data_IF_982906037116
#
_entry.id   IF_982906037116
#
_cell.length_a   1.000
_cell.length_b   1.000
_cell.length_c   1.000
_cell.angle_alpha   90.00
_cell.angle_beta   90.00
_cell.angle_gamma   90.00
#
_symmetry.space_group_name_H-M   'P 1'
#
loop_
_entity.id
_entity.type
_entity.pdbx_description
1 polymer ?
#
# COMPACT_ATOMS: atom_id res chain seq x y z
N UNK A 1 -24.90 -12.29 -3.72
CA UNK A 1 -23.71 -11.74 -2.83
C UNK A 1 -23.35 -10.75 -2.93
N UNK A 2 -24.00 -9.61 -1.96
CA UNK A 2 -23.13 -8.21 -1.67
C UNK A 2 -21.90 -8.00 -2.33
N UNK A 3 -20.89 -7.31 -3.30
CA UNK A 3 -19.65 -7.41 -2.93
C UNK A 3 -19.13 -6.71 -2.05
N UNK A 4 -18.55 -7.11 -1.27
CA UNK A 4 -17.81 -6.54 -0.34
C UNK A 4 -17.26 -4.65 -0.82
N UNK A 5 -17.79 -3.76 0.11
CA UNK A 5 -17.73 -2.39 -0.25
C UNK A 5 -16.28 -1.86 0.32
N UNK A 6 -15.36 -1.96 -1.00
CA UNK A 6 -13.84 -1.49 -0.14
C UNK A 6 -14.32 -0.06 0.04
N UNK A 7 -13.72 0.65 1.40
CA UNK A 7 -13.47 2.22 1.56
C UNK A 7 -12.21 2.46 0.64
N UNK A 8 -12.49 3.99 -0.05
CA UNK A 8 -10.78 4.33 -0.97
C UNK A 8 -9.70 4.76 0.44
N UNK A 9 -8.74 4.08 0.21
CA UNK A 9 -7.36 4.39 0.58
C UNK A 9 -7.28 5.73 1.23
N UNK A 10 -7.09 5.92 2.20
CA UNK A 10 -6.24 6.87 2.99
C UNK A 10 -4.92 7.11 3.00
N UNK A 11 -4.50 8.15 2.46
CA UNK A 11 -2.92 7.92 2.12
C UNK A 11 -2.08 8.69 3.56
N UNK A 12 -2.97 9.05 4.35
CA UNK A 12 -2.45 9.66 5.76
C UNK A 12 -2.50 8.70 6.47
N UNK A 13 -2.89 7.47 6.51
CA UNK A 13 -2.64 6.08 7.55
C UNK A 13 -1.23 5.61 7.76
N UNK A 14 -0.69 4.77 8.47
CA UNK A 14 0.39 4.04 8.69
C UNK A 14 0.88 3.41 7.75
N UNK A 15 1.65 3.44 7.31
CA UNK A 15 2.56 1.98 6.04
C UNK A 15 1.97 0.98 6.42
N UNK A 16 1.66 0.20 7.83
CA UNK A 16 0.77 -0.74 7.96
C UNK A 16 -0.51 -1.14 7.28
N UNK A 17 -1.19 -0.25 7.74
CA UNK A 17 -2.97 -0.08 7.08
C UNK A 17 -2.90 0.39 5.84
N UNK A 18 -1.88 0.61 5.47
CA UNK A 18 -2.03 0.79 4.00
C UNK A 18 -1.61 -0.39 2.86
N UNK A 19 -0.86 -1.33 3.71
CA UNK A 19 -0.25 -2.78 3.50
C UNK A 19 -1.99 -3.39 3.36
N UNK A 20 -2.53 -3.20 4.32
CA UNK A 20 -3.42 -4.25 4.83
C UNK A 20 -4.50 -3.73 4.31
N UNK A 21 -4.81 -2.39 3.52
CA UNK A 21 -5.64 -2.41 2.53
C UNK A 21 -5.48 -2.33 1.12
N UNK A 22 -4.04 -2.65 1.04
CA UNK A 22 -3.78 -3.71 -0.04
C UNK A 22 -3.93 -4.87 -0.33
N UNK A 23 -4.03 -6.08 0.72
CA UNK A 23 -4.27 -7.24 0.73
C UNK A 23 -5.52 -7.46 1.15
N UNK A 24 -6.05 -6.68 1.56
CA UNK A 24 -7.60 -6.52 1.31
C UNK A 24 -8.85 -6.47 0.26
N UNK A 25 -8.17 -5.64 -0.71
CA UNK A 25 -8.09 -5.38 -2.27
C UNK A 25 -7.63 -6.87 -3.00
N UNK A 26 -6.31 -7.10 -2.74
CA UNK A 26 -6.14 -8.89 -3.42
C UNK A 26 -7.32 -9.81 -2.85
N UNK A 27 -7.58 -9.88 -2.36
CA UNK A 27 -8.65 -11.20 -1.39
C UNK A 27 -10.18 -10.53 -1.85
N UNK A 28 -10.44 -9.30 -2.05
CA UNK A 28 -11.69 -8.74 -3.02
C UNK A 28 -11.65 -9.70 -4.36
N UNK A 29 -10.85 -8.83 -4.78
CA UNK A 29 -10.59 -9.42 -6.47
C UNK A 29 -10.63 -10.71 -6.69
N UNK A 30 -10.21 -11.52 -5.79
CA UNK A 30 -9.57 -13.20 -5.83
C UNK A 30 -11.03 -13.53 -5.72
N UNK A 31 -12.08 -13.11 -4.83
CA UNK A 31 -13.67 -13.45 -4.88
C UNK A 31 -14.54 -12.89 -5.77
N UNK A 32 -13.97 -11.94 -6.46
CA UNK A 32 -15.00 -11.36 -7.69
C UNK A 32 -14.21 -12.25 -8.96
N UNK A 33 -13.48 -13.28 -9.11
CA UNK A 33 -13.12 -14.02 -9.77
C UNK A 33 -14.38 -14.03 -11.06
N UNK A 34 -14.36 -13.32 -12.61
CA UNK A 34 -15.26 -13.17 -13.11
C UNK A 34 -15.96 -11.87 -13.26
N UNK A 35 -14.95 -10.78 -12.76
CA UNK A 35 -15.00 -9.08 -13.47
C UNK A 35 -14.26 -9.15 -14.79
N UNK A 36 -14.69 -8.55 -16.02
CA UNK A 36 -14.08 -7.99 -17.10
C UNK A 36 -12.86 -7.36 -16.85
N UNK A 37 -13.25 -6.52 -15.99
CA UNK A 37 -12.49 -5.43 -15.81
C UNK A 37 -10.94 -5.79 -14.93
N UNK A 38 -9.87 -4.88 -15.46
CA UNK A 38 -8.59 -5.14 -15.31
C UNK A 38 -8.20 -4.40 -14.21
N UNK A 39 -7.64 -5.80 -13.26
CA UNK A 39 -7.20 -5.45 -11.99
C UNK A 39 -7.08 -4.04 -11.60
N UNK A 40 -5.49 -3.72 -12.28
CA UNK A 40 -5.05 -2.46 -12.40
C UNK A 40 -5.88 -1.30 -11.95
N UNK A 41 -7.08 -0.95 -12.94
CA UNK A 41 -7.96 -0.14 -13.12
C UNK A 41 -9.02 -0.35 -12.08
N UNK A 42 -9.41 -1.37 -11.37
CA UNK A 42 -9.89 -1.25 -10.26
C UNK A 42 -9.11 -0.72 -8.88
N UNK A 43 -8.31 -0.88 -8.71
CA UNK A 43 -6.96 -0.84 -7.74
C UNK A 43 -7.59 0.91 -7.69
N UNK A 44 -7.40 1.37 -9.02
CA UNK A 44 -7.16 2.39 -9.63
C UNK A 44 -8.29 3.24 -8.94
N UNK A 45 -9.34 2.73 -9.46
CA UNK A 45 -11.05 3.76 -9.10
C UNK A 45 -11.20 3.00 -7.78
N UNK A 46 -11.02 1.85 -6.80
CA UNK A 46 -11.34 2.17 -5.67
C UNK A 46 -10.62 2.87 -4.77
N UNK A 47 -9.20 2.73 -4.88
CA UNK A 47 -8.22 3.28 -3.86
C UNK A 47 -8.68 4.89 -3.82
N UNK A 48 -9.26 5.71 -5.21
CA UNK A 48 -9.86 7.23 -4.74
C UNK A 48 -8.84 8.09 -5.81
N UNK A 49 -9.23 8.94 -6.05
CA UNK A 49 -8.33 10.06 -6.24
C UNK A 49 -6.88 10.16 -5.83
N UNK A 50 -6.64 10.40 -4.30
CA UNK A 50 -5.01 10.39 -4.05
C UNK A 50 -4.48 9.37 -4.18
N UNK A 51 -4.70 8.02 -3.98
CA UNK A 51 -3.43 7.47 -4.96
C UNK A 51 -3.82 7.25 -6.25
N UNK A 52 -4.73 7.13 -6.88
CA UNK A 52 -4.36 7.57 -8.58
C UNK A 52 -3.58 9.08 -9.02
N UNK A 53 -3.31 10.30 -8.26
CA UNK A 53 -3.09 11.00 -8.46
C UNK A 53 -1.23 10.69 -8.08
N UNK A 54 -0.83 9.77 -6.80
CA UNK A 54 0.19 9.34 -6.43
C UNK A 54 1.28 8.20 -7.25
N UNK A 55 0.50 7.32 -7.80
CA UNK A 55 0.73 6.25 -8.31
C UNK A 55 1.01 7.18 -9.90
N UNK A 56 0.28 7.80 -10.36
CA UNK A 56 0.40 8.45 -11.69
C UNK A 56 1.21 9.22 -12.04
N UNK A 57 2.42 9.72 -10.63
CA UNK A 57 3.39 10.51 -10.52
C UNK A 57 4.62 9.71 -10.76
N UNK A 58 4.43 8.48 -9.62
CA UNK A 58 5.08 7.39 -9.66
C UNK A 58 5.35 6.63 -11.00
N UNK A 59 4.37 6.46 -11.63
CA UNK A 59 4.64 5.76 -12.80
C UNK A 59 5.08 6.19 -14.40
N UNK A 60 5.31 7.67 -14.45
CA UNK A 60 5.40 8.46 -15.62
C UNK A 60 6.73 7.94 -15.85
N UNK A 61 6.45 7.94 -17.20
CA UNK A 61 5.73 8.42 -18.09
C UNK A 61 4.95 7.53 -18.86
N UNK A 62 4.59 6.83 -17.80
CA UNK A 62 3.73 5.42 -18.41
C UNK A 62 2.69 5.99 -18.20
N UNK A 63 1.04 5.05 -18.22
CA UNK A 63 -0.25 5.66 -18.65
C UNK A 63 -0.17 4.61 -16.67
N UNK A 64 -0.95 5.04 -15.72
CA UNK A 64 -0.72 4.06 -14.66
C UNK A 64 -1.96 2.69 -14.82
N UNK A 65 -3.25 3.28 -15.93
CA UNK A 65 -4.28 2.14 -16.20
C UNK A 65 -3.37 0.70 -17.07
N UNK A 66 -2.93 1.28 -17.85
CA UNK A 66 -1.87 0.40 -18.51
C UNK A 66 -0.47 -0.67 -17.62
N UNK A 67 -0.25 -0.45 -16.75
CA UNK A 67 0.37 -0.70 -16.22
C UNK A 67 0.01 -2.34 -15.14
N UNK A 68 0.76 -3.16 -15.27
CA UNK A 68 0.27 -4.49 -14.20
C UNK A 68 0.06 -3.88 -12.46
N UNK A 69 -0.83 -4.53 -12.26
CA UNK A 69 -1.02 -4.43 -10.86
C UNK A 69 -0.10 -4.45 -10.21
N UNK A 70 0.87 -6.05 -9.92
CA UNK A 70 1.89 -6.23 -9.18
C UNK A 70 2.80 -4.70 -9.30
N UNK A 71 3.42 -4.17 -10.61
CA UNK A 71 3.60 -2.92 -10.97
C UNK A 71 3.42 -1.51 -10.12
N UNK A 72 1.83 -1.42 -10.13
CA UNK A 72 1.53 -0.30 -8.81
C UNK A 72 1.84 -0.90 -7.81
N UNK A 73 1.26 -1.96 -6.93
CA UNK A 73 1.22 -2.55 -5.68
C UNK A 73 2.86 -1.60 -5.24
N UNK A 74 4.28 -2.44 -6.04
CA UNK A 74 5.37 -2.25 -5.67
C UNK A 74 5.39 -0.57 -5.73
N UNK A 75 4.93 -0.09 -6.38
CA UNK A 75 5.34 1.68 -6.80
C UNK A 75 4.81 2.26 -5.44
N UNK A 76 3.70 1.43 -5.11
CA UNK A 76 3.29 2.12 -3.85
C UNK A 76 3.56 2.10 -2.56
N UNK A 77 4.24 0.72 -2.46
CA UNK A 77 4.45 0.06 -0.89
C UNK A 77 6.17 1.33 -1.48
N UNK A 78 6.73 0.69 -2.45
CA UNK A 78 8.28 1.40 -2.04
C UNK A 78 8.22 3.12 -1.88
N UNK A 79 7.30 3.57 -1.72
CA UNK A 79 6.84 5.21 -1.78
C UNK A 79 6.54 5.01 -0.19
N UNK A 80 5.61 3.98 0.40
CA UNK A 80 5.11 4.21 1.87
C UNK A 80 5.84 3.56 2.90
N UNK A 81 6.68 2.59 2.68
CA UNK A 81 7.76 1.56 3.06
C UNK A 81 9.00 2.45 3.16
N UNK A 82 9.63 3.12 3.81
CA UNK A 82 11.15 3.86 3.83
C UNK A 82 11.56 2.73 3.90
N UNK A 83 12.57 2.53 3.08
CA UNK A 83 13.39 1.25 3.12
C UNK A 83 14.21 1.64 4.48
N UNK A 84 14.31 0.26 4.73
CA UNK A 84 14.59 0.32 6.58
C UNK A 84 15.84 0.85 6.21
N UNK A 85 16.42 1.74 7.03
CA UNK A 85 17.82 2.29 6.63
C UNK A 85 17.97 1.21 8.43
N UNK A 86 18.67 0.12 8.40
CA UNK A 86 19.34 -0.78 8.94
C UNK A 86 19.74 0.27 10.41
N UNK A 87 20.44 1.14 10.20
CA UNK A 87 20.89 2.33 11.44
C UNK A 87 19.68 3.10 12.03
N UNK A 88 18.46 3.02 11.30
CA UNK A 88 17.01 3.25 12.04
C UNK A 88 16.72 2.20 13.21
N UNK A 89 16.60 0.96 12.44
CA UNK A 89 16.30 -0.13 13.35
C UNK A 89 16.89 -0.60 14.34
N UNK A 90 18.33 -0.34 14.06
CA UNK A 90 19.24 -0.28 15.03
C UNK A 90 19.25 0.55 16.09
N UNK A 91 18.92 1.96 15.79
CA UNK A 91 18.99 3.03 16.90
C UNK A 91 17.55 2.68 17.70
N UNK A 92 16.20 2.37 17.05
CA UNK A 92 15.40 1.82 17.90
C UNK A 92 15.18 0.55 18.87
N UNK A 93 16.03 -0.16 18.30
CA UNK A 93 16.20 -1.50 18.94
C UNK A 93 17.68 -1.07 20.31
N UNK A 94 18.81 -0.07 20.00
CA UNK A 94 19.24 0.24 20.87
C UNK A 94 18.32 0.98 21.77
N UNK A 95 17.61 1.96 21.59
CA UNK A 95 16.90 2.71 22.32
C UNK A 95 16.02 1.82 23.56
N UNK A 96 15.48 0.56 22.71
CA UNK A 96 14.41 -0.10 23.88
C UNK A 96 15.39 -1.01 24.65
N UNK A 97 16.25 -1.35 24.51
CA UNK A 97 17.41 -1.92 25.37
C UNK A 97 17.59 -1.49 26.58
N UNK A 98 17.93 0.52 25.88
CA UNK A 98 18.68 1.31 27.15
C UNK A 98 17.43 1.34 28.23
N UNK A 99 16.37 2.07 27.71
CA UNK A 99 15.22 1.86 28.17
C UNK A 99 14.95 0.93 29.66
N UNK A 100 14.85 -0.77 28.89
CA UNK A 100 14.61 -1.73 29.68
C UNK A 100 15.78 -1.79 30.72
N UNK A 101 16.66 -1.21 30.53
CA UNK A 101 18.50 -1.50 31.74
C UNK A 101 18.37 -0.23 32.51
N UNK A 102 17.67 0.63 32.37
CA UNK A 102 17.49 1.92 33.09
C UNK A 102 17.01 1.54 34.61
N UNK A 103 18.24 1.91 35.63
CA UNK A 103 18.02 1.21 36.66
C UNK A 103 16.95 2.63 37.65
N UNK A 104 15.96 2.15 38.57
CA UNK A 104 14.92 3.07 38.80
C UNK A 104 15.65 3.93 39.89
#
# INVERSE_FOLDING_TARGET
MDIPVIEPLNLHRSPSEIDEWVEHFELWYSIRKGGMQKQSVLFLTLGGRELYFLVKNLAFPNVPAELPFEKLKSLLLDYILPMDFQATERAKFKSMIRAANMPC
#
